data_IF_639676979481
#
_entry.id   IF_639676979481
#
_cell.length_a   1.000
_cell.length_b   1.000
_cell.length_c   1.000
_cell.angle_alpha   90.00
_cell.angle_beta   90.00
_cell.angle_gamma   90.00
#
_symmetry.space_group_name_H-M   'P 1'
#
loop_
_entity.id
_entity.type
_entity.pdbx_description
1 polymer ?
#
# COMPACT_ATOMS: atom_id res chain seq x y z
N UNK A 1 22.60 9.43 0.95
CA UNK A 1 22.89 8.35 2.29
C UNK A 1 21.22 7.82 2.03
N UNK A 2 20.60 8.67 1.86
CA UNK A 2 18.89 8.10 1.76
C UNK A 2 18.66 6.45 0.58
N UNK A 3 19.56 6.66 -0.26
CA UNK A 3 19.46 5.41 -1.52
C UNK A 3 20.15 4.39 -0.46
N UNK A 4 21.22 4.63 0.23
CA UNK A 4 22.15 3.56 0.79
C UNK A 4 21.60 2.68 1.99
N UNK A 5 20.43 3.63 2.96
CA UNK A 5 20.02 2.88 3.52
C UNK A 5 18.70 2.07 3.01
N UNK A 6 18.00 2.96 2.60
CA UNK A 6 17.02 2.29 1.86
C UNK A 6 17.59 0.73 1.26
N UNK A 7 18.60 0.76 0.62
CA UNK A 7 18.97 -0.41 -0.44
C UNK A 7 19.11 -1.55 0.82
N UNK A 8 19.11 -1.73 2.01
CA UNK A 8 19.58 -2.64 3.12
C UNK A 8 18.16 -2.72 3.51
N UNK A 9 17.70 -2.26 3.52
CA UNK A 9 16.02 -2.73 4.13
C UNK A 9 15.15 -2.99 2.60
N UNK A 10 15.30 -2.53 1.40
CA UNK A 10 15.02 -2.87 0.18
C UNK A 10 15.49 -4.29 0.09
N UNK A 11 16.60 -4.72 0.49
CA UNK A 11 17.48 -6.83 -0.16
C UNK A 11 16.41 -7.56 1.12
N UNK A 12 16.25 -6.94 2.28
CA UNK A 12 15.69 -7.71 3.38
C UNK A 12 14.36 -7.85 3.09
N UNK A 13 13.33 -6.90 2.78
CA UNK A 13 12.27 -6.85 2.63
C UNK A 13 11.76 -8.12 0.93
N UNK A 14 13.03 -7.67 -0.09
CA UNK A 14 12.93 -8.05 -1.01
C UNK A 14 13.38 -9.60 -0.63
N UNK A 15 13.76 -9.74 -0.02
CA UNK A 15 14.87 -11.56 0.18
C UNK A 15 13.59 -12.10 1.18
N UNK A 16 12.98 -11.43 1.94
CA UNK A 16 12.09 -12.14 2.90
C UNK A 16 10.54 -12.07 2.05
N UNK A 17 10.18 -11.20 0.98
CA UNK A 17 9.09 -11.32 -0.07
C UNK A 17 9.11 -12.83 -0.45
N UNK A 18 10.38 -12.87 -0.87
CA UNK A 18 10.35 -13.72 -2.06
C UNK A 18 11.04 -15.58 -1.12
N UNK A 19 11.21 -15.25 -0.04
CA UNK A 19 11.92 -16.58 0.89
C UNK A 19 9.52 -17.18 1.33
N UNK A 20 9.24 -15.75 1.79
CA UNK A 20 7.88 -16.09 1.89
C UNK A 20 7.43 -16.49 0.91
N UNK A 21 7.24 -16.28 -0.05
CA UNK A 21 6.77 -16.23 -1.29
C UNK A 21 7.13 -18.31 -1.55
N UNK A 22 7.92 -18.66 -1.26
CA UNK A 22 8.52 -19.97 -1.65
C UNK A 22 8.32 -20.74 -0.27
N UNK A 23 7.97 -20.01 0.87
CA UNK A 23 7.56 -21.19 2.10
C UNK A 23 6.36 -20.74 2.00
N UNK A 24 5.13 -20.53 2.14
CA UNK A 24 3.52 -20.21 2.16
C UNK A 24 3.26 -21.25 1.47
N UNK A 25 3.59 -22.56 1.35
CA UNK A 25 3.30 -23.91 0.72
C UNK A 25 2.27 -24.56 1.87
N UNK A 26 1.60 -24.01 3.10
CA UNK A 26 0.64 -25.22 4.06
C UNK A 26 -0.15 -24.07 4.59
N UNK A 27 -1.00 -23.55 4.16
CA UNK A 27 -2.41 -23.37 4.69
C UNK A 27 -3.42 -23.24 3.54
N UNK A 28 -4.02 -24.61 3.24
CA UNK A 28 -5.11 -24.41 2.42
C UNK A 28 -6.44 -23.95 3.53
N UNK A 29 -7.23 -23.21 3.05
CA UNK A 29 -8.39 -23.47 3.89
C UNK A 29 -9.47 -23.27 2.20
N UNK A 30 -10.16 -24.47 1.73
CA UNK A 30 -11.27 -24.67 0.88
C UNK A 30 -12.45 -23.09 0.87
N UNK A 31 -12.54 -22.69 -0.24
CA UNK A 31 -13.68 -21.60 -0.48
C UNK A 31 -13.77 -21.15 -1.96
N UNK A 32 -14.90 -20.30 -2.31
CA UNK A 32 -15.67 -20.96 -3.76
C UNK A 32 -15.17 -20.44 -4.45
N UNK A 33 -15.88 -21.01 -5.97
CA UNK A 33 -15.33 -21.12 -7.51
C UNK A 33 -13.84 -21.39 -7.73
N UNK A 34 -13.05 -22.14 -7.45
CA UNK A 34 -12.10 -23.10 -7.54
C UNK A 34 -11.77 -23.02 -9.15
N UNK A 35 -12.48 -22.24 -10.00
CA UNK A 35 -12.01 -22.72 -11.67
C UNK A 35 -12.21 -21.32 -12.26
N UNK A 36 -11.27 -20.70 -13.25
CA UNK A 36 -11.62 -19.73 -13.81
C UNK A 36 -11.80 -19.53 -15.09
N UNK A 37 -12.14 -18.97 -16.11
CA UNK A 37 -11.75 -19.20 -17.25
C UNK A 37 -10.67 -18.47 -18.22
N UNK A 38 -9.71 -19.13 -18.60
CA UNK A 38 -8.75 -19.04 -19.30
C UNK A 38 -8.90 -19.46 -20.85
N UNK A 39 -8.12 -18.39 -21.29
CA UNK A 39 -7.66 -18.83 -22.69
C UNK A 39 -7.06 -19.89 -23.24
N UNK A 40 -8.13 -20.67 -24.27
CA UNK A 40 -7.69 -21.96 -24.78
C UNK A 40 -6.57 -22.10 -24.89
N UNK A 41 -5.89 -21.04 -25.36
CA UNK A 41 -4.42 -21.08 -26.36
C UNK A 41 -3.49 -21.57 -24.92
N UNK A 42 -3.35 -20.70 -24.31
CA UNK A 42 -2.91 -20.92 -22.88
C UNK A 42 -3.31 -21.75 -21.90
N UNK A 43 -4.21 -21.79 -21.52
CA UNK A 43 -4.55 -23.21 -20.89
C UNK A 43 -3.76 -24.50 -21.73
N UNK A 44 -3.91 -24.42 -23.24
CA UNK A 44 -3.39 -25.59 -23.92
C UNK A 44 -1.45 -25.51 -23.36
N UNK A 45 -1.06 -24.21 -23.75
CA UNK A 45 0.44 -24.25 -23.32
C UNK A 45 0.47 -24.94 -21.47
N UNK A 46 -0.16 -24.54 -20.48
CA UNK A 46 -0.48 -25.15 -19.27
C UNK A 46 -0.08 -26.27 -19.51
N UNK A 47 -0.98 -26.87 -19.61
CA UNK A 47 -1.25 -28.79 -19.60
C UNK A 47 -0.07 -28.89 -20.08
N UNK A 48 0.27 -28.94 -21.50
CA UNK A 48 1.05 -29.15 -22.85
C UNK A 48 2.93 -29.00 -21.00
N UNK A 49 3.33 -28.00 -20.82
CA UNK A 49 4.07 -28.03 -19.74
C UNK A 49 4.04 -28.88 -18.55
N UNK A 50 2.67 -28.91 -18.23
CA UNK A 50 2.23 -29.63 -16.74
C UNK A 50 2.98 -31.02 -16.79
N UNK A 51 2.11 -31.35 -18.09
CA UNK A 51 2.61 -33.04 -18.58
C UNK A 51 4.56 -33.45 -18.42
N UNK A 52 4.98 -32.13 -18.79
CA UNK A 52 6.74 -32.33 -19.10
C UNK A 52 7.34 -31.63 -17.72
N UNK A 53 6.63 -31.38 -16.46
CA UNK A 53 6.84 -31.24 -15.38
C UNK A 53 7.63 -32.64 -14.76
N UNK A 54 8.78 -32.69 -14.38
CA UNK A 54 9.81 -33.84 -14.44
C UNK A 54 9.56 -34.27 -12.85
N UNK A 55 8.52 -35.88 -12.94
CA UNK A 55 8.14 -36.49 -12.10
C UNK A 55 10.31 -37.04 -11.77
N UNK A 56 9.99 -37.27 -10.51
CA UNK A 56 11.60 -36.75 -9.95
C UNK A 56 12.18 -38.19 -10.09
N UNK A 57 13.15 -38.81 -10.50
CA UNK A 57 13.95 -40.20 -10.14
C UNK A 57 14.10 -41.04 -8.51
N UNK A 58 13.14 -40.59 -7.76
CA UNK A 58 13.01 -40.84 -6.42
C UNK A 58 12.80 -42.00 -5.62
N UNK A 59 13.53 -43.23 -4.96
CA UNK A 59 12.82 -43.59 -4.07
C UNK A 59 11.12 -44.20 -3.99
N UNK A 60 10.22 -42.60 -3.55
CA UNK A 60 8.93 -42.26 -3.72
C UNK A 60 8.23 -42.09 -4.93
N UNK A 61 8.37 -42.69 -6.33
CA UNK A 61 8.38 -42.68 -7.65
C UNK A 61 6.40 -43.37 -7.60
N UNK A 62 5.65 -43.95 -6.99
CA UNK A 62 4.66 -43.67 -6.78
C UNK A 62 3.44 -42.54 -6.34
N UNK A 63 4.50 -41.99 -5.41
CA UNK A 63 3.57 -40.81 -4.72
C UNK A 63 3.71 -39.84 -5.67
N UNK A 64 5.02 -39.47 -6.28
CA UNK A 64 5.18 -38.40 -7.34
C UNK A 64 4.03 -38.40 -8.61
N UNK A 65 3.88 -40.49 -9.01
CA UNK A 65 2.71 -40.25 -10.23
C UNK A 65 1.41 -39.85 -9.86
N UNK A 66 1.17 -40.12 -8.58
CA UNK A 66 -0.33 -40.20 -7.97
C UNK A 66 -0.32 -38.53 -8.10
N UNK A 67 0.45 -37.79 -7.36
CA UNK A 67 0.86 -36.00 -7.14
C UNK A 67 0.50 -35.30 -8.77
N UNK A 68 1.28 -35.87 -9.52
CA UNK A 68 1.28 -35.76 -11.18
C UNK A 68 0.33 -35.86 -11.41
N UNK A 69 -0.57 -36.75 -11.18
CA UNK A 69 -2.12 -37.06 -12.06
C UNK A 69 -2.66 -36.24 -11.55
N UNK A 70 -3.06 -36.38 -10.33
CA UNK A 70 -3.76 -35.22 -9.53
C UNK A 70 -3.63 -33.26 -9.83
N UNK A 71 -2.46 -33.07 -10.17
CA UNK A 71 -1.85 -31.84 -10.50
C UNK A 71 -2.49 -32.07 -12.14
N UNK A 72 -2.81 -32.69 -12.96
CA UNK A 72 -3.24 -32.59 -14.37
C UNK A 72 -5.06 -32.81 -14.52
N UNK A 73 -5.49 -33.78 -13.16
CA UNK A 73 -6.72 -33.50 -13.61
C UNK A 73 -7.46 -32.21 -12.76
N UNK A 74 -6.62 -31.81 -11.73
CA UNK A 74 -6.84 -30.23 -11.42
C UNK A 74 -7.10 -29.07 -12.26
N UNK A 75 -5.46 -29.09 -12.88
CA UNK A 75 -6.11 -28.17 -14.38
C UNK A 75 -6.72 -28.24 -15.45
N UNK A 76 -7.26 -29.86 -15.51
CA UNK A 76 -8.20 -30.02 -16.41
C UNK A 76 -9.91 -29.25 -16.01
N UNK A 77 -9.96 -29.40 -14.98
CA UNK A 77 -11.00 -28.96 -13.98
C UNK A 77 -11.01 -27.16 -14.14
N UNK A 78 -9.85 -26.42 -14.31
CA UNK A 78 -9.34 -24.56 -14.56
C UNK A 78 -8.89 -24.57 -12.90
N UNK A 79 -8.57 -25.48 -11.86
CA UNK A 79 -8.03 -25.23 -10.88
C UNK A 79 -7.11 -24.06 -10.85
N UNK A 80 -7.35 -23.09 -9.67
CA UNK A 80 -7.15 -21.65 -9.88
C UNK A 80 -5.27 -22.00 -9.14
N UNK A 81 -4.96 -22.74 -8.24
CA UNK A 81 -3.75 -23.37 -7.33
C UNK A 81 -2.81 -24.17 -8.50
N UNK A 82 -3.70 -24.79 -9.18
CA UNK A 82 -2.89 -26.23 -9.69
C UNK A 82 -2.33 -25.04 -11.40
N UNK A 83 -3.25 -23.97 -12.01
CA UNK A 83 -2.88 -22.81 -12.78
C UNK A 83 -1.55 -22.40 -12.34
N UNK A 84 -1.86 -21.72 -10.92
CA UNK A 84 -0.38 -20.97 -10.25
C UNK A 84 0.59 -21.77 -10.18
N UNK A 85 0.77 -22.77 -10.08
CA UNK A 85 1.70 -23.60 -9.43
C UNK A 85 2.28 -24.30 -10.92
N UNK A 86 1.66 -24.32 -11.79
CA UNK A 86 2.10 -24.43 -13.38
C UNK A 86 2.94 -23.05 -13.89
N UNK A 87 2.08 -21.82 -13.39
CA UNK A 87 3.20 -20.81 -14.00
C UNK A 87 4.26 -20.54 -13.38
N UNK A 88 4.19 -20.55 -12.01
CA UNK A 88 5.54 -20.36 -11.24
C UNK A 88 6.63 -21.66 -11.89
N UNK A 89 6.50 -22.83 -11.98
CA UNK A 89 7.20 -23.66 -12.66
C UNK A 89 7.89 -23.71 -13.87
N UNK A 90 6.90 -22.72 -14.71
CA UNK A 90 7.57 -21.85 -16.12
C UNK A 90 7.96 -20.79 -15.67
N UNK A 91 7.83 -19.92 -14.81
CA UNK A 91 8.86 -18.82 -14.54
C UNK A 91 10.21 -19.08 -13.98
N UNK A 92 10.09 -20.35 -13.18
CA UNK A 92 11.68 -20.75 -12.99
C UNK A 92 12.64 -21.56 -14.05
N UNK A 93 11.62 -21.83 -15.28
CA UNK A 93 13.11 -22.44 -15.72
C UNK A 93 13.55 -21.22 -16.52
N UNK A 94 12.79 -20.18 -16.75
CA UNK A 94 13.56 -18.75 -16.96
C UNK A 94 13.68 -18.67 -18.65
N UNK A 95 13.18 -19.47 -19.35
CA UNK A 95 13.32 -19.76 -20.85
C UNK A 95 12.05 -18.57 -21.53
N UNK A 96 12.46 -17.87 -22.23
CA UNK A 96 11.97 -16.76 -23.04
C UNK A 96 10.47 -17.06 -23.34
N UNK A 97 10.10 -18.40 -23.82
CA UNK A 97 8.28 -18.45 -23.98
C UNK A 97 7.76 -18.63 -22.66
N UNK A 98 8.58 -19.07 -21.82
CA UNK A 98 8.08 -19.89 -20.53
C UNK A 98 7.78 -18.76 -19.56
N UNK A 99 8.78 -17.78 -19.52
CA UNK A 99 8.77 -16.70 -18.60
C UNK A 99 7.23 -15.80 -19.20
N UNK A 100 7.10 -15.51 -20.29
CA UNK A 100 5.98 -14.62 -21.29
C UNK A 100 4.59 -15.79 -20.68
N UNK A 101 4.58 -16.95 -20.57
CA UNK A 101 3.27 -18.07 -20.43
C UNK A 101 3.02 -17.97 -19.29
N UNK A 102 4.15 -17.74 -18.02
CA UNK A 102 4.01 -17.72 -16.86
C UNK A 102 2.91 -16.75 -16.53
N UNK A 103 3.71 -15.47 -17.24
CA UNK A 103 3.08 -13.76 -16.83
C UNK A 103 1.88 -13.51 -17.11
N UNK A 104 1.78 -14.30 -18.91
CA UNK A 104 0.55 -13.92 -18.98
C UNK A 104 -0.81 -15.15 -18.35
N UNK A 105 -0.11 -16.10 -17.20
CA UNK A 105 -0.98 -16.74 -16.90
C UNK A 105 -1.09 -16.21 -15.64
N UNK A 106 -0.66 -15.77 -15.18
CA UNK A 106 -0.66 -15.09 -13.83
C UNK A 106 -1.91 -13.69 -13.35
N UNK A 107 -1.48 -12.93 -15.29
CA UNK A 107 -2.74 -12.27 -15.47
C UNK A 107 -4.08 -12.56 -15.34
N UNK A 108 -3.90 -13.74 -16.00
CA UNK A 108 -5.42 -14.40 -16.57
C UNK A 108 -6.31 -14.81 -15.06
N UNK A 109 -5.22 -14.99 -13.77
CA UNK A 109 -5.80 -15.44 -12.66
C UNK A 109 -5.67 -14.14 -11.39
N UNK A 110 -4.97 -12.88 -11.70
CA UNK A 110 -5.26 -11.73 -10.96
C UNK A 110 -6.35 -10.98 -10.95
N UNK A 111 -6.11 -10.74 -12.62
CA UNK A 111 -7.40 -9.53 -13.29
C UNK A 111 -8.78 -10.68 -13.51
N UNK A 112 -8.83 -11.92 -13.73
CA UNK A 112 -9.73 -12.64 -13.53
C UNK A 112 -11.12 -12.72 -12.55
N UNK A 113 -11.85 -13.27 -12.63
CA UNK A 113 -13.03 -13.12 -11.50
C UNK A 113 -12.43 -13.73 -9.98
N UNK A 114 -11.59 -14.50 -10.24
CA UNK A 114 -11.15 -14.91 -8.76
C UNK A 114 -10.31 -14.17 -8.15
N UNK A 115 -9.53 -13.00 -9.06
CA UNK A 115 -8.79 -12.40 -8.39
C UNK A 115 -7.43 -12.62 -7.35
N UNK A 116 -7.00 -13.81 -8.28
CA UNK A 116 -6.33 -15.01 -7.09
C UNK A 116 -4.90 -14.02 -6.84
N UNK A 117 -4.74 -14.08 -5.16
CA UNK A 117 -3.79 -13.07 -4.37
C UNK A 117 -2.30 -13.17 -4.35
N UNK A 118 -1.80 -14.52 -4.74
CA UNK A 118 -0.83 -15.15 -4.90
C UNK A 118 -0.15 -14.46 -6.33
N UNK A 119 -1.01 -14.71 -7.63
CA UNK A 119 -0.93 -14.17 -8.81
C UNK A 119 -0.74 -13.09 -8.57
N UNK A 120 -1.60 -11.98 -8.10
CA UNK A 120 -1.21 -10.85 -7.97
C UNK A 120 0.09 -10.00 -7.85
N UNK A 121 0.60 -10.79 -6.19
CA UNK A 121 2.19 -10.91 -5.93
C UNK A 121 3.21 -10.75 -6.73
N UNK A 122 3.07 -11.96 -7.44
CA UNK A 122 3.87 -12.35 -8.75
C UNK A 122 4.34 -12.01 -9.54
N UNK A 123 2.57 -10.66 -10.17
CA UNK A 123 3.09 -9.77 -10.75
C UNK A 123 3.14 -7.98 -10.49
N UNK A 124 2.90 -8.33 -9.31
CA UNK A 124 3.56 -6.93 -8.37
C UNK A 124 5.65 -7.26 -8.75
N UNK A 125 5.92 -8.17 -8.41
CA UNK A 125 7.56 -8.49 -8.38
C UNK A 125 7.89 -8.69 -9.48
N UNK A 126 7.36 -8.88 -10.70
CA UNK A 126 7.50 -9.37 -11.98
C UNK A 126 7.80 -7.91 -12.99
N UNK A 127 7.17 -6.79 -12.22
CA UNK A 127 6.67 -5.50 -12.50
C UNK A 127 7.64 -4.47 -11.72
N UNK A 128 8.36 -4.54 -10.41
CA UNK A 128 8.92 -3.91 -10.65
C UNK A 128 9.56 -2.95 -9.80
N UNK A 129 10.94 -3.46 -10.85
CA UNK A 129 11.66 -2.68 -11.59
C UNK A 129 11.88 -2.44 -13.30
N UNK A 130 10.73 -2.38 -13.90
CA UNK A 130 9.99 -2.10 -15.18
C UNK A 130 9.52 -0.95 -15.57
N UNK A 131 8.24 -1.44 -14.51
CA UNK A 131 6.78 -0.59 -14.66
C UNK A 131 6.17 -0.29 -13.28
N UNK A 132 6.65 0.12 -12.31
CA UNK A 132 6.17 0.64 -10.93
C UNK A 132 4.77 1.13 -10.76
N UNK A 133 4.14 1.47 -11.55
CA UNK A 133 3.06 1.99 -11.28
C UNK A 133 1.72 0.32 -11.30
N UNK A 134 2.49 0.11 -12.34
CA UNK A 134 1.64 -1.76 -12.61
C UNK A 134 2.22 -2.34 -11.74
N UNK A 135 3.92 -2.47 -11.00
CA UNK A 135 3.39 -3.29 -9.95
C UNK A 135 2.63 -2.93 -8.71
N UNK A 136 2.57 -1.46 -8.67
CA UNK A 136 1.73 -1.00 -7.42
C UNK A 136 0.37 -1.26 -7.56
N UNK A 137 -0.03 -1.37 -8.72
CA UNK A 137 -1.73 -2.31 -8.89
C UNK A 137 -1.66 -3.58 -8.35
N UNK A 138 -0.79 -4.24 -8.76
CA UNK A 138 -1.08 -5.28 -7.87
C UNK A 138 -0.61 -5.71 -6.88
N UNK A 139 0.39 -5.19 -6.14
CA UNK A 139 0.94 -4.88 -4.65
C UNK A 139 -0.01 -5.07 -4.03
N UNK A 140 -1.10 -3.66 -4.33
CA UNK A 140 -2.52 -3.05 -3.81
C UNK A 140 -3.53 -3.66 -3.58
N UNK A 141 -3.72 -4.83 -5.02
CA UNK A 141 -4.78 -5.69 -5.17
C UNK A 141 -4.53 -6.60 -3.86
N UNK A 142 -3.05 -7.05 -4.11
CA UNK A 142 -2.51 -8.54 -3.39
C UNK A 142 -2.70 -7.77 -1.39
N UNK A 143 -2.23 -6.51 -1.68
CA UNK A 143 -2.65 -6.41 0.13
C UNK A 143 -3.66 -5.98 0.50
N UNK A 144 -4.66 -5.46 -0.01
CA UNK A 144 -6.05 -5.67 0.22
C UNK A 144 -6.64 -7.26 0.42
N UNK A 145 -6.79 -7.63 -0.72
CA UNK A 145 -7.06 -9.77 -0.34
C UNK A 145 -8.50 -9.26 -1.58
N UNK A 146 -8.94 -10.90 -1.20
CA UNK A 146 -10.59 -11.01 -1.55
C UNK A 146 -11.16 -12.01 -1.23
N UNK A 147 -12.57 -12.35 -0.95
CA UNK A 147 -13.31 -13.38 -0.54
C UNK A 147 -12.69 -13.67 0.85
N UNK A 148 -12.71 -15.12 0.88
CA UNK A 148 -11.96 -16.20 1.95
C UNK A 148 -10.56 -15.56 2.04
N UNK A 149 -9.94 -15.13 1.33
CA UNK A 149 -8.51 -14.82 0.67
C UNK A 149 -8.02 -13.37 2.15
N UNK A 150 -7.54 -13.44 2.94
CA UNK A 150 -7.08 -11.84 3.77
C UNK A 150 -6.04 -11.62 3.00
N UNK A 151 -5.77 -10.57 3.59
CA UNK A 151 -4.88 -9.43 2.43
C UNK A 151 -3.06 -10.22 2.75
N UNK A 152 -2.99 -9.98 1.54
CA UNK A 152 -1.04 -9.91 1.69
C UNK A 152 -0.47 -9.41 2.18
N UNK A 153 0.56 -9.64 3.49
CA UNK A 153 1.26 -8.52 4.39
C UNK A 153 2.22 -8.67 3.59
N UNK A 154 3.45 -9.12 2.70
CA UNK A 154 4.58 -8.90 1.94
C UNK A 154 3.71 -8.00 1.12
N UNK A 155 2.75 -7.84 0.47
CA UNK A 155 2.37 -6.97 -0.56
C UNK A 155 2.49 -5.81 -0.48
N UNK A 156 1.29 -5.22 1.17
CA UNK A 156 1.26 -4.01 1.75
C UNK A 156 3.24 -3.34 1.87
N UNK A 157 4.00 -4.56 2.37
CA UNK A 157 5.24 -3.60 2.60
C UNK A 157 5.45 -3.41 1.17
N UNK A 158 5.45 -3.96 0.04
CA UNK A 158 5.99 -3.65 -1.28
C UNK A 158 5.42 -2.53 -1.93
N UNK A 159 4.17 -2.29 -1.98
CA UNK A 159 3.20 -1.28 -1.80
C UNK A 159 3.74 0.19 -1.16
N UNK A 160 3.80 -0.19 -0.41
CA UNK A 160 4.67 0.97 0.79
C UNK A 160 5.83 1.49 0.49
N UNK A 161 6.53 0.54 -0.57
CA UNK A 161 8.10 0.70 -0.41
C UNK A 161 8.14 1.65 -1.85
N UNK A 162 7.22 1.04 -3.07
CA UNK A 162 7.22 1.34 -4.31
C UNK A 162 6.22 3.40 -4.30
N UNK A 163 5.88 3.51 -3.49
CA UNK A 163 4.73 4.59 -3.05
C UNK A 163 5.80 5.47 -2.91
N UNK A 164 6.75 5.01 -1.58
CA UNK A 164 8.03 6.09 -1.41
C UNK A 164 9.02 6.45 -2.62
N UNK A 165 9.29 5.82 -3.11
CA UNK A 165 9.89 5.14 -4.55
C UNK A 165 9.44 6.46 -5.57
N UNK A 166 7.49 6.55 -5.96
CA UNK A 166 7.16 7.80 -6.19
C UNK A 166 7.32 9.00 -5.57
N UNK A 167 7.54 9.33 -4.30
CA UNK A 167 7.75 10.34 -3.54
C UNK A 167 6.14 10.77 -2.91
N UNK A 168 4.96 9.66 -2.89
CA UNK A 168 3.96 9.58 -1.95
C UNK A 168 3.98 8.88 -0.87
N UNK A 169 4.55 10.29 0.53
CA UNK A 169 4.95 9.52 1.75
C UNK A 169 3.48 9.48 2.33
N UNK A 170 2.39 9.59 2.09
CA UNK A 170 0.86 9.37 2.54
C UNK A 170 0.69 7.94 2.39
N UNK A 171 0.62 7.86 1.13
CA UNK A 171 0.03 6.54 0.63
C UNK A 171 1.37 5.21 1.16
N UNK A 172 2.94 5.28 1.51
CA UNK A 172 4.07 4.88 1.68
C UNK A 172 3.41 5.15 3.40
N UNK A 173 3.24 5.71 3.85
CA UNK A 173 2.69 5.26 5.28
C UNK A 173 1.79 4.30 5.83
N UNK A 174 0.46 4.72 4.92
CA UNK A 174 -0.73 3.80 4.71
C UNK A 174 -0.56 2.18 4.77
N UNK A 175 0.43 2.16 3.83
CA UNK A 175 0.67 0.94 3.20
C UNK A 175 1.64 0.17 4.43
N UNK A 176 2.81 0.93 4.59
CA UNK A 176 3.65 0.08 5.55
C UNK A 176 3.00 -0.06 6.97
N UNK A 177 2.22 0.97 7.48
CA UNK A 177 1.06 0.60 8.93
C UNK A 177 0.22 -0.30 8.28
N UNK A 178 -0.51 -0.40 7.26
CA UNK A 178 -1.43 -1.87 7.21
C UNK A 178 -0.75 -2.81 7.09
N UNK A 179 0.73 -3.19 6.66
CA UNK A 179 1.58 -4.41 6.95
C UNK A 179 1.98 -4.10 7.95
N UNK A 180 2.53 -3.59 9.52
CA UNK A 180 2.39 -3.76 10.88
C UNK A 180 1.19 -4.25 11.44
N UNK A 181 -0.13 -3.98 10.95
CA UNK A 181 -1.11 -3.98 11.45
C UNK A 181 -2.21 -5.21 10.85
N UNK A 182 -1.87 -5.82 10.00
CA UNK A 182 -2.35 -6.92 9.36
C UNK A 182 -2.35 -8.10 10.65
N UNK A 183 -1.65 -8.29 11.48
CA UNK A 183 -1.93 -9.79 12.57
C UNK A 183 -3.36 -9.21 13.48
N UNK A 184 -3.37 -7.96 13.60
CA UNK A 184 -4.70 -7.44 14.36
C UNK A 184 -6.35 -8.19 14.17
N UNK A 185 -5.83 -7.91 13.09
CA UNK A 185 -7.85 -8.66 12.22
C UNK A 185 -7.24 -9.63 11.60
N UNK A 186 -6.35 -9.85 11.11
CA UNK A 186 -6.32 -11.36 9.87
C UNK A 186 -4.65 -11.75 10.51
N UNK A 187 -4.61 -12.42 11.89
CA UNK A 187 -3.37 -13.26 12.48
C UNK A 187 -3.16 -14.56 11.29
N UNK A 188 -4.48 -15.13 11.11
CA UNK A 188 -3.57 -15.89 9.96
C UNK A 188 -2.92 -15.78 8.37
N UNK A 189 -2.98 -14.34 8.25
CA UNK A 189 -1.95 -14.03 6.64
C UNK A 189 -0.97 -12.53 7.32
N UNK A 190 -0.76 -12.95 8.51
CA UNK A 190 0.32 -12.27 9.11
C UNK A 190 1.81 -13.29 9.77
N UNK A 191 3.12 -12.40 9.73
CA UNK A 191 4.07 -13.41 10.25
C UNK A 191 4.45 -12.41 11.32
N UNK A 192 5.19 -12.95 12.72
CA UNK A 192 5.72 -12.24 13.94
C UNK A 192 6.89 -11.78 12.73
N UNK A 193 7.63 -11.92 11.91
CA UNK A 193 9.03 -11.62 11.51
C UNK A 193 8.54 -10.22 10.60
N UNK A 194 8.10 -10.62 9.68
CA UNK A 194 7.12 -9.16 8.60
C UNK A 194 6.78 -8.14 9.34
N UNK A 195 5.58 -8.94 10.77
CA UNK A 195 5.08 -7.69 10.98
C UNK A 195 6.29 -6.94 12.07
N UNK A 196 7.04 -7.35 12.38
CA UNK A 196 8.00 -6.99 13.00
C UNK A 196 9.13 -5.52 11.94
N UNK A 197 9.51 -6.11 11.00
CA UNK A 197 9.78 -5.61 9.95
C UNK A 197 9.17 -4.35 9.24
N UNK A 198 7.78 -4.34 9.01
CA UNK A 198 7.00 -3.21 9.03
C UNK A 198 6.60 -2.22 10.11
N UNK A 199 7.10 -2.48 11.30
CA UNK A 199 6.81 -1.49 12.46
C UNK A 199 8.07 -0.66 12.32
N UNK A 200 9.14 -1.69 12.09
CA UNK A 200 10.45 -0.91 12.21
C UNK A 200 10.93 0.05 10.38
N UNK A 201 10.26 -0.23 9.63
CA UNK A 201 10.08 0.60 8.46
C UNK A 201 9.29 1.70 8.77
N UNK A 202 8.04 1.80 9.15
CA UNK A 202 7.09 2.10 9.97
C UNK A 202 7.88 3.70 10.54
N UNK A 203 8.37 3.04 11.82
CA UNK A 203 9.11 4.21 13.06
C UNK A 203 10.26 4.87 11.89
N UNK A 204 10.91 4.12 11.06
CA UNK A 204 12.61 4.66 10.22
C UNK A 204 11.44 5.66 9.61
N UNK A 205 10.69 5.39 8.53
CA UNK A 205 9.96 6.64 7.97
C UNK A 205 9.73 7.66 8.19
N UNK A 206 8.92 6.94 9.57
CA UNK A 206 8.11 8.63 10.26
C UNK A 206 9.17 9.47 11.25
N UNK A 207 10.20 8.76 11.40
CA UNK A 207 11.28 9.55 11.96
C UNK A 207 12.11 10.37 10.82
N UNK A 208 12.14 9.90 9.27
CA UNK A 208 12.92 10.28 8.21
C UNK A 208 12.19 11.83 7.78
N UNK A 209 10.59 11.56 7.87
CA UNK A 209 9.28 12.72 7.58
C UNK A 209 9.58 14.41 8.78
N UNK A 210 9.73 13.67 10.46
CA UNK A 210 10.12 14.88 10.64
C UNK A 210 11.63 15.58 10.69
N UNK A 211 12.78 14.62 10.47
CA UNK A 211 13.86 15.08 10.05
C UNK A 211 14.12 15.57 8.54
N UNK A 212 13.39 16.18 7.70
CA UNK A 212 13.33 16.68 6.66
C UNK A 212 12.74 18.11 7.13
N UNK A 213 14.43 18.78 6.46
CA UNK A 213 14.46 20.30 6.87
C UNK A 213 14.39 21.14 5.29
N UNK A 214 15.04 20.19 4.36
CA UNK A 214 15.29 20.92 3.10
C UNK A 214 13.76 21.51 2.53
N UNK A 215 12.76 20.94 2.23
CA UNK A 215 11.60 20.37 1.75
C UNK A 215 10.45 20.50 2.78
N UNK A 216 10.06 20.54 3.58
CA UNK A 216 9.15 20.14 4.62
C UNK A 216 7.92 20.22 4.13
N UNK A 217 6.97 19.50 4.25
CA UNK A 217 5.39 19.17 3.52
C UNK A 217 4.55 20.04 3.59
N UNK A 218 4.23 20.43 2.49
CA UNK A 218 3.09 21.65 2.46
C UNK A 218 1.45 21.14 3.11
N UNK A 219 0.42 21.92 3.15
CA UNK A 219 -0.51 21.83 4.00
C UNK A 219 -1.33 20.39 3.33
N UNK A 220 -1.66 20.75 2.26
CA UNK A 220 -2.03 19.24 1.73
C UNK A 220 -1.23 17.91 1.71
N UNK A 221 -0.27 17.89 1.58
CA UNK A 221 0.56 16.70 1.71
C UNK A 221 0.49 15.94 3.31
N UNK A 222 1.00 16.98 4.33
CA UNK A 222 0.77 17.13 5.67
C UNK A 222 -0.41 16.31 6.06
N UNK A 223 -1.41 17.16 6.01
CA UNK A 223 -3.23 16.82 5.66
C UNK A 223 -3.03 15.23 5.57
N UNK A 224 -3.06 14.77 4.44
CA UNK A 224 -2.68 13.31 3.84
C UNK A 224 -1.99 12.81 4.66
N UNK A 225 -0.69 12.92 5.20
CA UNK A 225 0.31 12.08 5.64
C UNK A 225 -0.48 12.33 7.25
N UNK A 226 -1.20 13.19 7.76
CA UNK A 226 -1.74 12.97 9.47
C UNK A 226 -2.58 11.43 9.89
N UNK A 227 -3.41 10.90 8.78
CA UNK A 227 -4.26 10.14 9.05
C UNK A 227 -3.41 8.72 9.49
N UNK A 228 -2.31 8.62 8.56
CA UNK A 228 -1.37 7.67 8.13
C UNK A 228 -0.22 7.49 8.99
N UNK A 229 -0.30 8.73 10.28
CA UNK A 229 1.29 9.06 10.73
C UNK A 229 0.39 8.28 11.95
N UNK A 230 -0.19 8.11 12.51
CA UNK A 230 -0.35 7.00 13.43
C UNK A 230 0.01 5.93 13.47
N UNK A 231 0.81 4.67 14.09
CA UNK A 231 0.47 3.06 13.90
C UNK A 231 -0.33 2.34 14.92
N UNK A 232 -0.92 3.36 15.88
CA UNK A 232 -1.96 2.68 16.42
C UNK A 232 -3.37 3.36 15.63
N UNK A 233 -3.60 3.29 14.49
CA UNK A 233 -4.83 4.12 13.60
C UNK A 233 -4.98 5.07 14.15
N UNK A 234 -4.96 5.71 15.10
CA UNK A 234 -5.17 7.12 15.96
C UNK A 234 -5.43 8.39 14.76
N UNK A 235 -6.61 9.25 14.53
CA UNK A 235 -7.63 8.67 14.91
C UNK A 235 -7.92 7.87 14.24
N UNK A 236 -9.45 7.10 15.00
CA UNK A 236 -10.34 5.88 14.18
C UNK A 236 -11.19 6.45 13.66
N UNK A 237 -11.69 6.02 12.40
CA UNK A 237 -12.33 6.34 11.72
C UNK A 237 -13.92 6.16 12.03
N UNK A 238 -14.59 7.62 12.22
CA UNK A 238 -16.03 7.54 12.93
C UNK A 238 -15.50 8.16 14.56
N UNK A 239 -14.71 8.34 14.58
CA UNK A 239 -14.31 8.96 15.99
C UNK A 239 -14.29 10.24 16.19
N UNK A 240 -14.69 10.85 17.35
CA UNK A 240 -14.73 12.73 17.39
C UNK A 240 -13.47 13.56 17.21
N UNK A 241 -12.47 12.86 17.17
CA UNK A 241 -11.08 13.03 16.74
C UNK A 241 -10.79 13.32 15.22
N UNK A 242 -11.27 12.06 14.50
CA UNK A 242 -11.37 12.16 13.47
C UNK A 242 -12.56 13.53 12.57
N UNK A 243 -13.50 13.41 13.52
CA UNK A 243 -14.71 14.85 12.92
C UNK A 243 -13.84 15.69 13.18
N UNK A 244 -13.16 16.02 14.39
CA UNK A 244 -12.51 17.20 14.69
C UNK A 244 -10.93 17.88 13.28
N UNK A 245 -10.60 16.52 13.28
CA UNK A 245 -9.39 16.76 11.83
C UNK A 245 -10.08 16.95 10.64
N UNK A 246 -11.35 16.58 10.36
CA UNK A 246 -11.97 16.62 9.16
C UNK A 246 -12.14 17.44 9.17
N UNK A 247 -12.82 18.70 9.79
CA UNK A 247 -13.58 20.22 10.00
C UNK A 247 -12.68 20.75 9.92
N UNK A 248 -11.29 20.71 10.84
CA UNK A 248 -10.09 21.73 10.48
C UNK A 248 -9.48 21.93 8.97
N UNK A 249 -9.77 20.76 8.46
CA UNK A 249 -9.51 20.30 7.00
C UNK A 249 -10.05 20.85 5.99
N UNK A 250 -11.79 20.90 6.18
CA UNK A 250 -12.92 21.52 5.34
C UNK A 250 -12.36 23.04 5.56
N UNK A 251 -12.42 24.03 6.37
CA UNK A 251 -12.18 24.77 6.76
C UNK A 251 -11.23 25.29 6.02
N UNK A 252 -9.57 24.72 5.75
CA UNK A 252 -8.22 24.90 5.02
C UNK A 252 -9.10 24.52 3.84
N UNK A 253 -9.78 24.00 3.25
CA UNK A 253 -10.25 23.87 1.73
C UNK A 253 -11.24 24.92 0.99
N UNK A 254 -12.46 25.41 2.43
CA UNK A 254 -13.08 26.80 2.41
C UNK A 254 -12.04 27.82 1.91
N UNK A 255 -10.89 28.14 2.19
CA UNK A 255 -9.63 28.80 2.65
C UNK A 255 -9.19 28.68 1.33
N UNK A 256 -8.98 27.67 0.68
CA UNK A 256 -8.25 27.77 -0.77
C UNK A 256 -9.01 27.80 -2.03
N UNK A 257 -10.30 27.32 -1.18
CA UNK A 257 -11.64 27.70 -2.47
C UNK A 257 -11.80 29.11 -2.70
N UNK A 258 -11.56 30.28 -1.88
CA UNK A 258 -11.76 31.57 -1.62
C UNK A 258 -10.51 31.79 -2.80
N UNK A 259 -9.32 31.53 -2.07
CA UNK A 259 -8.07 31.95 -2.76
C UNK A 259 -7.95 31.72 -4.32
N UNK A 260 -8.48 30.10 -4.43
CA UNK A 260 -8.56 30.25 -6.45
C UNK A 260 -9.64 31.03 -6.88
N UNK A 261 -10.59 31.23 -6.57
CA UNK A 261 -11.99 31.77 -7.36
C UNK A 261 -11.21 33.41 -7.33
N UNK A 262 -10.01 34.30 -6.30
CA UNK A 262 -10.02 35.36 -6.50
C UNK A 262 -10.74 36.24 -5.36
N UNK A 263 -11.12 35.72 -4.67
CA UNK A 263 -12.14 36.12 -3.44
C UNK A 263 -11.38 36.17 -2.32
N UNK A 264 -10.81 35.81 -2.24
CA UNK A 264 -9.87 35.84 -0.94
C UNK A 264 -8.92 37.27 -1.27
N UNK A 265 -8.70 38.15 -2.62
CA UNK A 265 -7.80 38.96 -2.71
C UNK A 265 -8.11 40.28 -3.29
N UNK A 266 -9.05 39.98 -3.72
CA UNK A 266 -10.12 41.35 -4.54
C UNK A 266 -11.10 42.39 -3.45
N UNK A 267 -11.52 41.80 -2.36
CA UNK A 267 -12.48 42.66 -1.51
C UNK A 267 -12.44 42.49 0.07
N UNK A 268 -12.96 43.46 0.77
CA UNK A 268 -12.61 43.31 2.20
C UNK A 268 -13.47 42.62 2.82
N UNK A 269 -14.41 41.92 1.83
CA UNK A 269 -15.36 40.95 2.27
C UNK A 269 -14.32 39.85 2.14
N UNK A 270 -13.65 39.36 0.87
CA UNK A 270 -13.18 38.70 0.96
C UNK A 270 -11.80 37.72 2.06
N UNK A 271 -11.15 39.07 2.52
CA UNK A 271 -10.19 38.82 3.00
C UNK A 271 -10.45 38.85 4.67
N UNK A 272 -11.49 38.90 4.86
CA UNK A 272 -12.07 38.61 6.56
C UNK A 272 -12.55 37.52 6.82
N UNK A 273 -13.21 36.92 5.56
CA UNK A 273 -13.85 35.69 5.30
C UNK A 273 -12.63 34.39 5.34
N UNK A 274 -11.53 34.45 4.21
CA UNK A 274 -10.51 33.46 4.83
C UNK A 274 -9.85 33.89 5.93
N UNK A 275 -9.63 35.02 6.50
CA UNK A 275 -8.92 35.07 8.35
C UNK A 275 -10.17 34.12 8.81
N UNK A 276 -11.21 34.55 8.55
CA UNK A 276 -12.25 33.40 9.65
C UNK A 276 -12.02 31.74 9.27
N UNK A 277 -12.07 31.38 7.72
CA UNK A 277 -11.77 30.21 7.82
C UNK A 277 -10.45 30.01 8.07
N UNK A 278 -9.33 30.70 7.85
CA UNK A 278 -7.81 30.01 8.45
C UNK A 278 -7.79 29.51 10.33
N UNK A 279 -8.43 30.96 11.06
CA UNK A 279 -8.86 30.92 12.75
C UNK A 279 -9.59 29.60 12.94
N UNK A 280 -10.66 29.21 12.22
CA UNK A 280 -11.16 28.14 12.61
C UNK A 280 -10.49 26.70 12.59
N UNK A 281 -10.23 26.87 11.23
CA UNK A 281 -8.77 25.37 10.72
C UNK A 281 -8.12 25.57 12.14
N UNK A 282 -7.31 26.79 12.60
CA UNK A 282 -5.84 26.87 13.42
C UNK A 282 -6.93 26.34 15.00
N UNK A 283 -8.12 26.89 15.53
CA UNK A 283 -8.69 26.09 16.43
C UNK A 283 -9.17 24.88 16.75
N UNK A 284 -9.66 23.95 15.28
CA UNK A 284 -10.02 22.84 15.57
C UNK A 284 -8.54 22.19 15.61
N UNK A 285 -7.63 22.27 14.99
CA UNK A 285 -6.18 22.13 15.30
C UNK A 285 -5.66 21.87 16.65
N UNK A 286 -5.40 23.17 17.01
CA UNK A 286 -4.86 23.82 18.22
C UNK A 286 -6.31 22.79 19.69
N UNK A 287 -7.14 22.92 19.08
CA UNK A 287 -8.53 21.75 20.13
C UNK A 287 -8.03 20.15 20.16
N UNK A 288 -7.38 20.06 18.83
CA UNK A 288 -7.46 18.71 18.49
C UNK A 288 -5.88 18.43 19.21
N UNK A 289 -4.93 18.89 19.56
CA UNK A 289 -3.56 18.88 20.07
C UNK A 289 -3.63 18.91 21.25
N UNK A 290 -4.36 19.73 21.95
CA UNK A 290 -4.79 20.02 23.31
C UNK A 290 -5.41 18.92 23.82
N UNK A 291 -6.34 18.61 23.76
CA UNK A 291 -7.49 17.24 23.94
C UNK A 291 -6.65 15.89 24.17
N UNK A 292 -6.13 16.11 22.66
CA UNK A 292 -5.72 14.26 22.78
C UNK A 292 -4.40 14.05 22.20
N UNK A 293 -3.17 14.99 22.18
CA UNK A 293 -2.06 15.22 22.19
C UNK A 293 -1.53 13.83 22.40
N UNK A 294 -2.13 13.74 23.57
CA UNK A 294 -1.16 12.19 24.48
C UNK A 294 -1.24 10.58 23.76
N UNK A 295 -2.46 10.67 22.65
CA UNK A 295 -2.67 10.12 21.90
C UNK A 295 -2.29 9.90 20.25
N UNK A 296 -1.57 10.84 19.81
CA UNK A 296 -0.97 11.34 18.94
C UNK A 296 0.66 10.84 18.96
N UNK A 297 0.90 10.59 17.55
CA UNK A 297 2.54 10.16 17.38
C UNK A 297 3.24 11.38 17.62
N UNK A 298 4.24 11.25 17.56
CA UNK A 298 5.72 12.62 17.53
C UNK A 298 5.28 12.65 16.29
N UNK A 299 5.32 12.32 15.31
CA UNK A 299 4.68 12.28 13.60
C UNK A 299 3.69 13.49 13.42
N UNK A 300 2.43 13.01 13.75
CA UNK A 300 1.45 13.79 13.96
C UNK A 300 1.32 14.88 14.64
N UNK A 301 2.15 15.40 15.46
CA UNK A 301 2.33 16.76 16.22
C UNK A 301 2.90 17.39 15.17
N UNK A 302 4.53 16.71 14.89
CA UNK A 302 4.85 17.77 13.77
C UNK A 302 3.88 18.04 12.57
N UNK A 303 3.22 17.32 11.95
CA UNK A 303 1.94 17.34 10.58
C UNK A 303 1.61 18.31 11.33
N UNK A 304 0.85 18.45 12.12
CA UNK A 304 -0.44 19.51 12.59
C UNK A 304 0.77 20.75 13.12
N UNK A 305 2.00 20.81 13.89
CA UNK A 305 2.85 22.42 13.93
C UNK A 305 3.29 22.67 12.45
N UNK A 306 3.56 21.80 11.37
CA UNK A 306 4.04 22.21 9.97
C UNK A 306 2.36 23.17 9.28
N UNK A 307 1.26 22.83 10.14
CA UNK A 307 -0.15 23.38 9.08
C UNK A 307 -0.64 24.20 9.97
N UNK A 308 -0.06 24.22 11.08
CA UNK A 308 -0.32 25.84 12.20
C UNK A 308 0.22 27.17 12.06
N UNK A 309 2.08 26.58 11.54
CA UNK A 309 2.81 27.40 11.47
C UNK A 309 2.08 27.99 9.93
N UNK A 310 1.97 27.18 9.20
CA UNK A 310 1.65 27.76 7.82
C UNK A 310 0.27 28.80 7.68
N UNK A 311 -0.76 28.22 8.66
CA UNK A 311 -1.70 29.05 8.30
C UNK A 311 -1.18 30.50 9.12
N UNK A 312 -0.24 30.30 10.49
CA UNK A 312 0.01 31.57 10.65
C UNK A 312 0.55 32.36 10.10
N UNK A 313 1.66 32.03 8.80
CA UNK A 313 2.06 32.91 8.15
C UNK A 313 0.83 33.83 7.16
N UNK A 314 0.11 32.69 6.54
CA UNK A 314 -1.04 32.94 5.95
C UNK A 314 -1.85 34.29 6.59
N UNK A 315 -2.40 34.01 8.13
CA UNK A 315 -2.92 35.04 8.61
C UNK A 315 -2.25 36.58 8.74
N UNK A 316 -0.73 36.23 9.01
CA UNK A 316 0.00 37.22 8.76
C UNK A 316 0.27 38.62 7.39
N UNK A 317 -0.05 37.59 6.29
CA UNK A 317 -0.01 38.00 4.92
C UNK A 317 -1.22 39.07 5.02
N UNK A 318 -2.12 38.35 5.32
CA UNK A 318 -3.38 38.75 4.96
C UNK A 318 -3.80 40.27 6.13
N UNK A 319 -3.18 40.46 7.38
CA UNK A 319 -3.28 41.83 7.78
C UNK A 319 -2.34 42.87 7.37
N UNK A 320 -1.28 42.03 6.63
CA UNK A 320 -0.23 43.19 6.25
C UNK A 320 -0.65 43.40 4.78
N UNK A 321 -1.46 43.07 4.15
CA UNK A 321 -1.70 43.66 2.82
C UNK A 321 -3.15 44.47 2.97
N UNK A 322 -3.60 44.54 4.52
CA UNK A 322 -4.74 45.68 4.77
C UNK A 322 -3.58 47.09 4.91
N UNK A 323 -2.30 47.20 4.45
CA UNK A 323 -2.20 48.29 5.32
C UNK A 323 -1.72 49.47 4.29
N UNK A 324 -1.89 49.07 2.85
CA UNK A 324 -1.37 49.79 1.65
C UNK A 324 -2.90 50.47 0.94
N UNK A 325 -3.95 51.17 2.13
CA UNK A 325 -4.41 51.92 1.58
C UNK A 325 -3.54 53.46 1.66
N UNK A 326 -3.11 53.91 0.85
CA UNK A 326 -2.77 55.43 0.19
C UNK A 326 -3.63 56.03 0.02
#
# INVERSE_FOLDING_TARGET
MLVVLLTLWMWVGYLMGFVSLVVSQSTLHDAPSSTTPIDPELFAKAITHAKTMAITNDPNHRQHIQQHQQLLDQLQSGNIEALYTVAQSLNQRGAGDDRITSVQLWHALADGPAAHVLSAVALGFSYAEVDKELALKYFVQAAQGKGDGGPHQAAAFNAGRLFLELNDAASSLAYIRACANVHNQFPAYATPQLTQTCQEAYETLSLHIRQETTSPPGIEDAAEMFLYSSIDEFPEPNSKEFAMWARGMEYLEMYATLVREGNARGEISGNKKGQTYLLAAQQELEHMKSGYGKNMSELQHYLIDIILGRVQVLMTAMESEDGYEL
#
